data_IF_287121810100
#
_entry.id   IF_287121810100
#
_cell.length_a   1.000
_cell.length_b   1.000
_cell.length_c   1.000
_cell.angle_alpha   90.00
_cell.angle_beta   90.00
_cell.angle_gamma   90.00
#
_symmetry.space_group_name_H-M   'P 1'
#
loop_
_entity.id
_entity.type
_entity.pdbx_description
1 polymer ?
#
# COMPACT_ATOMS: atom_id res chain seq x y z
N UNK A 1 11.93 0.25 -28.12
CA UNK A 1 12.24 -0.17 -26.82
C UNK A 1 12.35 -1.44 -26.23
N UNK A 2 13.02 -2.41 -25.57
CA UNK A 2 12.30 -3.29 -24.85
C UNK A 2 11.89 -2.68 -23.73
N UNK A 3 10.83 -3.49 -23.39
CA UNK A 3 10.09 -3.73 -22.36
C UNK A 3 9.87 -4.87 -21.32
N UNK A 4 10.35 -4.93 -19.63
CA UNK A 4 10.02 -6.02 -19.26
C UNK A 4 8.78 -5.84 -17.96
N UNK A 5 8.06 -6.68 -18.34
CA UNK A 5 7.31 -6.57 -16.95
C UNK A 5 7.35 -7.61 -16.23
N UNK A 6 6.81 -7.96 -14.85
CA UNK A 6 6.95 -8.90 -13.58
C UNK A 6 5.52 -9.23 -13.94
N UNK A 7 5.34 -10.51 -13.70
CA UNK A 7 4.40 -10.76 -13.47
C UNK A 7 4.00 -10.70 -11.76
N UNK A 8 2.49 -10.55 -11.76
CA UNK A 8 1.75 -10.58 -9.80
C UNK A 8 0.60 -11.03 -10.81
N UNK A 9 0.72 -12.07 -10.53
CA UNK A 9 -0.71 -13.00 -10.70
C UNK A 9 -2.08 -12.54 -11.52
N UNK A 10 -3.19 -12.06 -10.62
CA UNK A 10 -3.86 -11.46 -11.68
C UNK A 10 -3.38 -9.73 -12.07
N UNK A 11 -2.30 -9.14 -11.82
CA UNK A 11 -2.26 -8.28 -12.19
C UNK A 11 -1.93 -8.30 -13.58
N UNK A 12 -1.31 -9.39 -14.00
CA UNK A 12 -0.80 -10.38 -15.06
C UNK A 12 -2.15 -10.08 -16.53
N UNK A 13 -2.77 -10.54 -15.92
CA UNK A 13 -3.85 -10.18 -17.06
C UNK A 13 -4.22 -8.50 -17.74
N UNK A 14 -3.58 -7.46 -16.55
CA UNK A 14 -3.71 -5.97 -17.06
C UNK A 14 -2.41 -5.97 -17.88
N UNK A 15 -1.48 -6.07 -17.41
CA UNK A 15 0.10 -5.82 -17.58
C UNK A 15 -0.14 -6.77 -19.15
N UNK A 16 -0.73 -7.54 -19.99
CA UNK A 16 -0.77 -8.41 -20.66
C UNK A 16 -2.02 -7.64 -21.64
N UNK A 17 -2.81 -6.90 -21.26
CA UNK A 17 -3.68 -6.45 -22.00
C UNK A 17 -2.51 -5.33 -22.50
N UNK A 18 -1.76 -4.14 -21.81
CA UNK A 18 -1.08 -2.91 -21.90
C UNK A 18 -0.35 -3.93 -23.00
N UNK A 19 0.79 -4.75 -23.13
CA UNK A 19 1.55 -5.37 -23.60
C UNK A 19 1.02 -5.46 -24.84
N UNK A 20 0.46 -6.23 -25.25
CA UNK A 20 -0.63 -6.45 -26.43
C UNK A 20 -0.72 -4.84 -27.37
N UNK A 21 -1.17 -3.64 -26.61
CA UNK A 21 -0.79 -2.71 -27.09
C UNK A 21 0.44 -2.05 -27.58
N UNK A 22 1.43 -2.41 -26.90
CA UNK A 22 3.09 -1.58 -26.92
C UNK A 22 3.50 -2.35 -28.10
N UNK A 23 3.04 -3.85 -28.01
CA UNK A 23 3.67 -4.66 -28.88
C UNK A 23 3.65 -4.37 -30.23
N UNK A 24 1.82 -4.17 -30.78
CA UNK A 24 1.69 -3.71 -31.80
C UNK A 24 2.45 -1.94 -31.71
N UNK A 25 2.77 -0.97 -31.02
CA UNK A 25 3.30 0.11 -30.98
C UNK A 25 4.78 -0.18 -31.86
N UNK A 26 5.49 -1.55 -31.95
CA UNK A 26 6.72 -1.86 -32.12
C UNK A 26 7.54 -2.02 -30.85
N UNK A 27 7.22 -1.90 -29.72
CA UNK A 27 7.78 -2.31 -28.22
C UNK A 27 8.07 -4.20 -28.70
N UNK A 28 9.71 -4.46 -27.91
CA UNK A 28 9.71 -5.97 -27.61
C UNK A 28 9.72 -5.87 -26.37
N UNK A 29 8.52 -7.12 -26.33
CA UNK A 29 7.75 -7.13 -24.32
C UNK A 29 8.38 -8.57 -24.47
N UNK A 30 8.61 -8.41 -22.87
CA UNK A 30 9.35 -9.78 -22.33
C UNK A 30 8.40 -9.76 -20.64
N UNK A 31 8.03 -10.84 -20.31
CA UNK A 31 7.37 -10.99 -19.24
C UNK A 31 8.80 -11.70 -18.08
N UNK A 32 8.62 -11.24 -16.98
CA UNK A 32 9.72 -12.46 -16.00
C UNK A 32 8.54 -13.11 -14.99
N UNK A 33 8.21 -14.26 -15.15
CA UNK A 33 7.21 -14.95 -14.86
C UNK A 33 7.56 -15.89 -13.77
N UNK A 34 6.96 -15.25 -11.95
CA UNK A 34 7.52 -16.49 -11.11
C UNK A 34 6.70 -17.61 -11.05
N UNK A 35 5.19 -17.23 -10.80
CA UNK A 35 4.15 -18.09 -11.22
C UNK A 35 3.49 -18.77 -12.13
N UNK A 36 3.93 -20.23 -12.79
CA UNK A 36 4.02 -20.62 -13.93
C UNK A 36 2.40 -20.88 -14.44
N UNK A 37 1.32 -20.32 -13.77
CA UNK A 37 0.11 -20.63 -13.58
C UNK A 37 -0.61 -19.08 -14.15
N UNK A 38 0.15 -17.93 -14.32
CA UNK A 38 -0.10 -16.52 -15.04
C UNK A 38 0.82 -16.05 -15.97
N UNK A 39 0.79 -17.06 -16.91
CA UNK A 39 1.41 -16.68 -17.79
C UNK A 39 0.63 -15.36 -19.10
N UNK A 40 1.46 -14.47 -19.42
CA UNK A 40 1.25 -13.82 -20.63
C UNK A 40 0.43 -14.46 -21.67
N UNK A 41 -0.02 -13.69 -22.86
CA UNK A 41 0.08 -14.13 -24.15
C UNK A 41 0.57 -13.52 -25.14
N UNK A 42 0.90 -11.72 -24.87
CA UNK A 42 1.10 -11.11 -25.42
C UNK A 42 2.63 -10.50 -25.18
N UNK A 43 3.42 -11.25 -25.83
CA UNK A 43 5.41 -11.10 -25.74
C UNK A 43 5.86 -12.35 -25.20
N UNK A 44 7.55 -11.98 -25.29
CA UNK A 44 8.08 -13.40 -24.59
C UNK A 44 8.15 -13.58 -23.12
N UNK A 45 7.56 -14.62 -22.43
CA UNK A 45 7.55 -15.09 -21.38
C UNK A 45 9.43 -15.96 -20.81
N UNK A 46 9.66 -15.33 -19.84
CA UNK A 46 11.06 -15.80 -19.22
C UNK A 46 10.45 -16.64 -17.38
N UNK A 47 10.32 -17.73 -18.32
CA UNK A 47 9.59 -18.22 -16.79
C UNK A 47 10.76 -19.00 -15.89
N UNK A 48 10.74 -18.40 -14.65
CA UNK A 48 11.88 -18.70 -13.64
C UNK A 48 11.61 -19.88 -12.68
N UNK A 49 12.67 -21.41 -12.92
CA UNK A 49 12.16 -22.18 -12.34
C UNK A 49 11.78 -22.22 -10.85
N UNK A 50 10.92 -23.22 -10.46
CA UNK A 50 11.54 -23.31 -8.96
C UNK A 50 13.00 -23.77 -8.27
N UNK A 51 13.11 -23.96 -7.51
CA UNK A 51 14.44 -23.98 -7.26
C UNK A 51 14.42 -25.47 -6.40
N UNK A 52 15.06 -26.64 -6.52
CA UNK A 52 15.30 -27.48 -5.72
C UNK A 52 15.54 -26.71 -4.40
N UNK A 53 16.12 -28.20 -3.28
CA UNK A 53 16.42 -27.35 -2.21
C UNK A 53 17.78 -27.51 -1.97
N UNK A 54 18.62 -28.05 -2.88
CA UNK A 54 19.89 -27.92 -3.02
C UNK A 54 20.51 -26.75 -4.29
N UNK A 55 19.58 -26.07 -4.86
CA UNK A 55 19.77 -24.95 -5.50
C UNK A 55 19.47 -23.33 -4.35
N UNK A 56 18.38 -23.60 -3.48
CA UNK A 56 18.55 -22.49 -2.39
C UNK A 56 19.73 -22.17 -1.87
N UNK A 57 19.91 -20.58 -1.92
CA UNK A 57 21.21 -19.86 -1.09
C UNK A 57 20.88 -19.16 -0.64
N UNK A 58 22.33 -18.86 0.72
CA UNK A 58 21.68 -17.77 1.55
C UNK A 58 21.47 -16.34 1.18
N UNK A 59 20.69 -15.69 2.14
CA UNK A 59 20.18 -13.96 1.29
C UNK A 59 21.81 -13.64 1.22
N UNK A 60 21.40 -12.22 0.56
CA UNK A 60 22.53 -11.51 0.77
C UNK A 60 22.25 -10.15 1.60
N UNK A 61 22.87 -9.26 2.23
CA UNK A 61 22.56 -8.20 3.02
C UNK A 61 21.28 -7.43 2.55
N UNK A 62 21.22 -7.44 1.48
CA UNK A 62 20.44 -6.72 0.96
C UNK A 62 18.98 -7.38 0.88
N UNK A 63 18.95 -8.67 0.91
CA UNK A 63 17.57 -9.54 0.84
C UNK A 63 17.20 -9.38 2.34
N UNK A 64 17.85 -9.57 3.72
CA UNK A 64 17.58 -9.17 4.65
C UNK A 64 16.16 -8.14 5.31
N UNK A 65 16.62 -7.16 4.60
CA UNK A 65 15.22 -5.98 4.06
C UNK A 65 14.30 -6.45 3.90
N UNK A 66 14.52 -6.63 2.88
CA UNK A 66 13.08 -7.62 1.73
C UNK A 66 12.29 -8.12 2.77
N UNK A 67 13.73 -9.57 3.20
CA UNK A 67 12.67 -10.35 4.09
C UNK A 67 11.74 -9.96 5.37
N UNK A 68 11.83 -8.74 5.74
CA UNK A 68 11.47 -8.29 6.73
C UNK A 68 9.58 -7.57 6.45
N UNK A 69 9.56 -7.27 4.76
CA UNK A 69 8.46 -7.22 4.20
C UNK A 69 7.49 -8.58 3.82
N UNK A 70 8.53 -9.89 3.77
CA UNK A 70 7.86 -10.44 3.33
C UNK A 70 6.70 -11.72 3.81
N UNK A 71 5.14 -11.33 2.97
CA UNK A 71 3.72 -11.41 3.75
C UNK A 71 4.27 -13.30 3.83
N UNK A 72 4.87 -14.06 3.13
CA UNK A 72 5.11 -15.16 3.45
C UNK A 72 5.45 -15.91 4.06
N UNK A 73 6.70 -15.48 4.84
CA UNK A 73 8.01 -15.34 6.33
C UNK A 73 6.77 -15.02 7.36
N UNK A 74 6.28 -13.49 7.00
CA UNK A 74 6.23 -13.15 8.65
C UNK A 74 4.79 -13.54 8.97
N UNK A 75 3.55 -13.97 7.82
CA UNK A 75 2.42 -13.87 8.37
C UNK A 75 1.67 -15.39 8.21
N UNK A 76 2.39 -15.97 6.87
CA UNK A 76 2.17 -17.79 6.71
C UNK A 76 3.54 -18.82 7.07
N UNK A 77 4.14 -18.52 7.87
CA UNK A 77 5.21 -19.48 8.41
C UNK A 77 5.85 -20.44 7.09
N UNK A 78 6.12 -19.35 6.03
CA UNK A 78 6.96 -19.70 5.35
C UNK A 78 8.55 -19.60 6.39
N UNK A 79 9.02 -20.84 5.89
CA UNK A 79 10.29 -20.87 6.97
C UNK A 79 12.55 -20.67 6.61
N UNK A 80 12.01 -20.93 5.42
CA UNK A 80 13.46 -20.84 3.97
C UNK A 80 13.20 -19.63 3.74
N UNK A 81 14.74 -18.73 3.71
CA UNK A 81 14.96 -17.56 3.12
C UNK A 81 15.62 -18.00 1.75
N UNK A 82 16.20 -19.08 1.93
CA UNK A 82 17.27 -19.02 0.78
C UNK A 82 16.94 -19.29 -0.88
N UNK A 83 15.37 -19.18 -0.82
CA UNK A 83 14.85 -18.69 -2.06
C UNK A 83 15.00 -17.15 -2.96
N UNK A 84 15.50 -16.44 -1.62
CA UNK A 84 16.08 -15.14 -2.09
C UNK A 84 17.02 -14.96 -2.78
N UNK A 85 18.43 -15.80 -2.79
CA UNK A 85 19.86 -15.88 -3.24
C UNK A 85 19.39 -16.76 -4.03
N UNK A 86 18.89 -17.41 -4.42
CA UNK A 86 18.37 -18.35 -5.71
C UNK A 86 17.54 -17.29 -6.39
N UNK A 87 16.65 -16.74 -6.14
CA UNK A 87 15.62 -15.84 -7.50
C UNK A 87 16.58 -14.93 -7.71
N UNK A 88 17.25 -14.49 -6.92
CA UNK A 88 18.33 -12.86 -6.77
C UNK A 88 18.83 -13.51 -8.29
N UNK A 89 19.87 -14.33 -8.09
CA UNK A 89 20.48 -15.18 -9.24
C UNK A 89 20.48 -14.71 -10.76
N UNK A 90 18.63 -15.49 -10.74
CA UNK A 90 18.23 -16.02 -11.43
C UNK A 90 17.73 -14.71 -12.51
N UNK A 91 16.77 -13.91 -11.64
CA UNK A 91 16.59 -12.63 -11.66
C UNK A 91 17.67 -11.74 -12.69
N UNK A 92 18.83 -11.81 -11.68
CA UNK A 92 19.83 -11.27 -12.16
C UNK A 92 20.32 -10.77 -13.44
N UNK A 93 20.47 -12.38 -13.80
CA UNK A 93 20.86 -12.91 -14.90
C UNK A 93 19.97 -12.63 -16.47
N UNK A 94 18.72 -12.83 -15.83
CA UNK A 94 17.36 -12.63 -16.73
C UNK A 94 17.25 -11.20 -17.31
N UNK A 95 17.49 -10.10 -16.35
CA UNK A 95 17.72 -8.57 -16.57
C UNK A 95 19.21 -8.21 -17.19
N UNK A 96 20.18 -9.16 -17.03
CA UNK A 96 21.39 -8.76 -17.77
C UNK A 96 22.08 -9.01 -19.30
N UNK A 97 20.79 -10.43 -19.70
CA UNK A 97 20.51 -10.68 -20.69
C UNK A 97 19.52 -10.09 -21.44
N UNK A 98 18.37 -9.53 -20.72
CA UNK A 98 17.49 -9.07 -21.88
C UNK A 98 17.77 -7.51 -21.70
N UNK A 99 18.32 -6.87 -21.41
CA UNK A 99 18.64 -5.32 -20.63
C UNK A 99 17.78 -4.67 -21.58
N UNK A 100 16.70 -4.49 -20.39
CA UNK A 100 15.24 -3.81 -20.66
C UNK A 100 15.58 -2.41 -20.57
N UNK A 101 15.05 -1.32 -21.27
CA UNK A 101 15.46 -0.41 -21.07
C UNK A 101 14.38 0.26 -19.68
N UNK A 102 12.82 -0.40 -19.69
CA UNK A 102 12.64 -0.06 -18.42
C UNK A 102 11.40 -1.45 -17.95
N UNK A 103 11.45 -1.72 -16.47
CA UNK A 103 10.89 -2.36 -15.88
C UNK A 103 9.41 -2.04 -15.43
N UNK A 104 7.80 -2.74 -15.78
CA UNK A 104 6.82 -2.36 -14.99
C UNK A 104 6.66 -3.56 -14.39
N UNK A 105 5.68 -3.47 -12.97
CA UNK A 105 5.40 -4.28 -12.03
C UNK A 105 4.93 -3.65 -10.77
N UNK A 106 4.37 -4.62 -9.37
CA UNK A 106 3.82 -4.70 -8.54
C UNK A 106 5.39 -3.89 -7.25
N UNK A 107 5.28 -3.59 -6.20
CA UNK A 107 6.09 -3.54 -5.24
C UNK A 107 6.12 -4.49 -4.01
N UNK A 108 5.22 -5.71 -4.47
CA UNK A 108 4.57 -6.14 -3.11
C UNK A 108 5.43 -7.99 -2.67
N UNK A 109 5.56 -8.57 -4.28
CA UNK A 109 6.16 -10.18 -3.74
C UNK A 109 7.41 -10.18 -3.71
N UNK A 110 7.78 -11.45 -2.95
CA UNK A 110 9.28 -10.91 -3.20
C UNK A 110 10.38 -11.25 -3.84
N UNK A 111 9.83 -11.81 -5.57
CA UNK A 111 10.37 -11.45 -6.79
C UNK A 111 10.49 -10.27 -7.38
N UNK A 112 8.99 -9.39 -6.88
CA UNK A 112 8.99 -8.08 -7.33
C UNK A 112 10.20 -7.22 -6.35
N UNK A 113 10.22 -7.39 -5.31
CA UNK A 113 11.29 -6.62 -4.35
C UNK A 113 12.35 -6.55 -4.81
N UNK A 114 12.96 -7.97 -5.05
CA UNK A 114 14.22 -8.47 -5.73
C UNK A 114 14.22 -7.94 -7.25
N UNK A 115 13.16 -7.61 -7.95
CA UNK A 115 13.76 -7.05 -9.45
C UNK A 115 14.02 -5.68 -9.18
N UNK A 116 13.58 -5.02 -8.24
CA UNK A 116 13.54 -3.64 -7.71
C UNK A 116 14.64 -3.40 -7.41
N UNK A 117 15.37 -4.04 -6.46
CA UNK A 117 16.83 -3.55 -5.85
C UNK A 117 17.71 -3.76 -7.18
N UNK A 118 17.57 -5.03 -8.07
CA UNK A 118 18.56 -4.95 -9.76
C UNK A 118 18.23 -4.31 -9.97
N UNK A 119 17.31 -4.09 -10.44
CA UNK A 119 16.99 -2.55 -11.08
C UNK A 119 17.47 -1.17 -10.60
N UNK A 120 17.49 -1.04 -9.36
CA UNK A 120 18.52 0.21 -8.71
C UNK A 120 19.65 0.02 -8.96
N UNK A 121 20.45 -1.01 -8.89
CA UNK A 121 21.77 -1.32 -9.14
C UNK A 121 22.68 -1.71 -10.45
N UNK A 122 21.49 -2.06 -11.56
CA UNK A 122 21.87 -1.65 -12.90
C UNK A 122 21.19 -0.33 -13.36
N UNK A 123 20.49 0.60 -12.60
CA UNK A 123 20.77 1.48 -13.48
C UNK A 123 18.87 1.75 -14.10
N UNK A 124 18.49 0.78 -14.06
CA UNK A 124 17.23 0.35 -14.93
C UNK A 124 16.34 1.16 -14.73
N UNK A 125 15.25 2.10 -15.31
CA UNK A 125 13.94 2.95 -14.83
C UNK A 125 13.19 1.42 -13.97
N UNK A 126 12.98 1.51 -13.10
CA UNK A 126 11.56 0.86 -12.71
C UNK A 126 10.02 1.51 -12.03
N UNK A 127 9.39 0.92 -12.61
CA UNK A 127 7.75 1.72 -12.53
C UNK A 127 7.05 0.84 -12.11
N UNK A 128 5.92 1.15 -11.11
CA UNK A 128 4.63 0.99 -10.40
C UNK A 128 3.49 1.47 -10.63
N UNK A 129 2.64 0.97 -12.35
CA UNK A 129 1.81 1.61 -11.89
C UNK A 129 0.29 1.47 -11.07
N UNK A 130 0.19 2.12 -10.38
CA UNK A 130 -0.73 1.91 -9.23
C UNK A 130 -1.62 3.15 -9.01
N UNK A 131 -3.11 2.70 -8.01
CA UNK A 131 -4.15 4.05 -8.26
C UNK A 131 -3.68 4.89 -7.58
N UNK A 132 -3.78 5.82 -7.58
CA UNK A 132 -3.44 7.68 -6.66
C UNK A 132 -4.71 7.52 -6.00
N UNK A 133 -4.46 7.46 -4.51
CA UNK A 133 -5.59 7.64 -3.68
C UNK A 133 -6.84 8.51 -4.00
N UNK A 134 -6.21 9.86 -4.21
CA UNK A 134 -7.04 10.71 -5.01
C UNK A 134 -6.53 11.99 -5.67
N UNK A 135 -6.91 12.25 -6.95
CA UNK A 135 -8.56 12.27 -7.20
C UNK A 135 -8.72 10.59 -7.53
N UNK A 136 -9.85 10.43 -7.58
CA UNK A 136 -10.68 8.83 -7.54
C UNK A 136 -10.30 8.44 -9.16
N UNK A 137 -10.45 7.36 -9.41
CA UNK A 137 -10.47 7.29 -11.54
C UNK A 137 -9.35 7.18 -11.91
N UNK A 138 -7.77 7.64 -11.00
CA UNK A 138 -6.63 7.89 -11.54
C UNK A 138 -5.80 7.12 -10.78
N UNK A 139 -4.28 6.93 -11.88
CA UNK A 139 -3.23 5.79 -11.23
C UNK A 139 -1.60 6.90 -11.62
N UNK A 140 -0.58 6.31 -10.74
CA UNK A 140 1.09 6.90 -10.98
C UNK A 140 1.43 6.31 -11.53
N UNK A 141 2.26 6.25 -11.88
CA UNK A 141 4.10 5.42 -11.89
C UNK A 141 4.99 5.89 -10.73
N UNK A 142 4.59 4.79 -9.68
CA UNK A 142 5.93 5.02 -8.78
C UNK A 142 6.96 4.93 -8.95
N UNK A 143 7.83 5.28 -8.56
CA UNK A 143 9.50 4.80 -8.67
C UNK A 143 9.64 3.61 -8.29
N UNK A 144 10.30 2.81 -8.49
CA UNK A 144 10.79 1.40 -7.40
C UNK A 144 9.64 1.40 -6.37
N UNK A 145 10.60 1.22 -5.07
CA UNK A 145 9.23 0.60 -4.19
C UNK A 145 9.14 2.16 -3.23
N UNK A 146 8.91 3.34 -3.82
CA UNK A 146 8.22 4.37 -3.02
C UNK A 146 7.28 5.31 -3.49
N UNK A 147 6.82 5.97 -2.66
CA UNK A 147 5.61 7.21 -3.32
C UNK A 147 5.69 8.19 -4.33
N UNK A 148 7.02 8.03 -4.46
CA UNK A 148 7.28 9.49 -5.87
C UNK A 148 7.06 8.78 -7.13
N UNK A 149 5.95 9.44 -7.97
CA UNK A 149 5.45 10.00 -9.34
C UNK A 149 7.15 9.91 -9.73
N UNK A 150 6.77 9.64 -10.80
CA UNK A 150 7.82 9.44 -12.22
C UNK A 150 8.01 10.94 -13.17
N UNK A 151 6.33 10.28 -13.08
CA UNK A 151 6.01 12.05 -14.38
C UNK A 151 4.11 11.70 -14.28
N UNK A 152 3.83 12.33 -14.71
CA UNK A 152 2.56 12.76 -14.99
C UNK A 152 1.43 13.34 -15.85
N UNK A 153 0.16 13.18 -16.26
CA UNK A 153 -0.58 13.76 -17.24
C UNK A 153 -0.47 15.25 -17.49
N UNK A 154 -0.33 16.25 -16.50
CA UNK A 154 -0.05 17.78 -16.62
C UNK A 154 -1.24 18.29 -16.15
N UNK A 155 -2.83 17.32 -16.37
CA UNK A 155 -3.97 18.21 -16.01
C UNK A 155 -4.25 18.76 -14.86
N UNK A 156 -4.91 20.02 -14.89
CA UNK A 156 -5.25 20.74 -13.81
C UNK A 156 -6.49 20.51 -13.98
N UNK A 157 -7.49 20.68 -12.74
CA UNK A 157 -8.54 20.46 -12.39
C UNK A 157 -9.15 22.54 -12.38
N UNK A 158 -10.24 22.83 -12.93
CA UNK A 158 -10.35 24.16 -12.88
C UNK A 158 -10.98 24.11 -11.69
N UNK A 159 -10.71 25.50 -10.59
CA UNK A 159 -10.62 25.92 -9.41
C UNK A 159 -12.42 25.25 -9.16
N UNK A 160 -13.68 25.57 -9.54
CA UNK A 160 -14.87 25.15 -9.29
C UNK A 160 -14.82 23.70 -9.17
N UNK A 161 -14.23 23.10 -9.98
CA UNK A 161 -13.75 21.48 -10.11
C UNK A 161 -13.57 21.26 -8.77
N UNK A 162 -11.78 21.76 -8.82
CA UNK A 162 -11.12 21.04 -7.70
C UNK A 162 -11.64 21.63 -6.62
N UNK A 163 -12.46 22.57 -6.04
CA UNK A 163 -13.01 23.15 -4.62
C UNK A 163 -14.36 21.77 -4.32
N UNK A 164 -14.82 21.70 -5.53
CA UNK A 164 -16.07 20.61 -4.93
C UNK A 164 -15.28 19.34 -4.77
N UNK A 165 -14.27 18.98 -5.49
CA UNK A 165 -13.62 17.43 -5.53
C UNK A 165 -12.80 18.14 -3.50
N UNK A 166 -12.82 18.83 -3.40
CA UNK A 166 -11.85 19.22 -1.80
C UNK A 166 -13.42 18.91 -0.44
N UNK A 167 -14.25 19.50 -1.31
CA UNK A 167 -15.90 19.29 -0.42
C UNK A 167 -15.89 17.91 -0.03
N UNK A 168 -16.18 17.26 -1.59
CA UNK A 168 -16.78 15.81 -1.52
C UNK A 168 -15.83 15.08 -0.65
N UNK A 169 -14.18 15.53 -0.51
CA UNK A 169 -13.27 14.62 0.10
C UNK A 169 -13.50 14.94 1.51
N UNK A 170 -13.41 16.19 1.44
CA UNK A 170 -13.89 16.58 3.45
C UNK A 170 -14.92 15.99 4.01
N UNK A 171 -16.20 16.07 3.51
CA UNK A 171 -17.74 15.56 3.78
C UNK A 171 -17.33 13.68 3.40
N UNK A 172 -16.27 13.07 3.14
CA UNK A 172 -16.09 11.89 3.07
C UNK A 172 -16.95 10.82 1.89
N UNK A 173 -17.64 11.68 1.35
CA UNK A 173 -18.62 11.40 0.52
C UNK A 173 -18.03 10.41 -0.93
N UNK A 174 -17.27 10.68 -1.14
CA UNK A 174 -15.79 9.72 -1.85
C UNK A 174 -15.18 9.10 -1.02
N UNK A 175 -15.01 7.64 -1.33
CA UNK A 175 -14.22 6.05 -1.03
C UNK A 175 -12.83 6.32 -2.01
N UNK A 176 -11.77 5.80 -1.65
CA UNK A 176 -10.79 5.73 -2.82
C UNK A 176 -11.03 4.25 -3.15
N UNK A 177 -10.70 4.46 -4.12
CA UNK A 177 -11.71 2.92 -5.28
C UNK A 177 -11.39 1.63 -4.64
N UNK A 178 -10.01 1.05 -4.37
CA UNK A 178 -9.40 0.09 -3.12
C UNK A 178 -10.79 0.06 -1.98
N UNK A 179 -11.26 0.85 -1.56
CA UNK A 179 -11.91 1.14 -0.32
C UNK A 179 -13.69 -0.07 -0.68
N UNK A 180 -14.04 0.12 -1.93
CA UNK A 180 -15.34 -0.01 -2.60
C UNK A 180 -15.91 -1.28 -2.20
N UNK A 181 -17.07 -1.66 -1.49
CA UNK A 181 -17.84 -3.32 -1.00
C UNK A 181 -17.95 -3.51 -2.26
N UNK A 182 -17.35 -4.88 -2.64
CA UNK A 182 -17.81 -5.64 -3.91
C UNK A 182 -19.18 -6.22 -3.60
N UNK A 183 -20.33 -6.25 -4.00
CA UNK A 183 -21.74 -7.23 -4.25
C UNK A 183 -21.57 -8.62 -4.15
N UNK A 184 -21.87 -9.43 -3.01
CA UNK A 184 -21.67 -10.48 -3.27
C UNK A 184 -22.82 -11.31 -3.85
N UNK A 185 -22.42 -12.00 -5.04
CA UNK A 185 -23.65 -12.46 -5.78
C UNK A 185 -23.12 -14.18 -6.35
N UNK A 186 -24.33 -14.69 -6.99
CA UNK A 186 -23.61 -16.07 -7.03
C UNK A 186 -22.30 -16.41 -7.90
N UNK A 187 -22.72 -15.43 -9.48
CA UNK A 187 -21.62 -15.19 -10.33
C UNK A 187 -19.84 -14.78 -9.36
N UNK A 188 -20.12 -13.87 -8.64
CA UNK A 188 -18.74 -14.06 -7.40
C UNK A 188 -17.93 -15.10 -6.48
N UNK A 189 -18.72 -15.89 -6.01
CA UNK A 189 -18.80 -16.70 -5.38
C UNK A 189 -18.25 -17.54 -6.05
N UNK A 190 -18.83 -18.12 -7.53
CA UNK A 190 -18.41 -19.39 -8.04
C UNK A 190 -16.87 -19.16 -8.50
N UNK A 191 -16.75 -17.84 -9.03
CA UNK A 191 -15.37 -16.75 -9.57
C UNK A 191 -14.02 -17.07 -8.23
N UNK A 192 -14.68 -16.70 -6.87
CA UNK A 192 -13.78 -16.96 -5.69
C UNK A 192 -13.38 -18.61 -5.35
N UNK A 193 -14.71 -19.35 -5.66
CA UNK A 193 -14.24 -21.14 -5.46
C UNK A 193 -13.58 -21.19 -6.73
N UNK A 194 -13.19 -21.22 -8.11
CA UNK A 194 -12.30 -21.40 -9.19
C UNK A 194 -11.16 -20.61 -8.44
N UNK A 195 -11.21 -19.17 -7.92
CA UNK A 195 -9.58 -18.48 -7.71
C UNK A 195 -8.81 -19.78 -6.51
N UNK A 196 -9.73 -19.86 -5.49
CA UNK A 196 -9.23 -20.79 -4.73
C UNK A 196 -8.79 -22.21 -5.30
N UNK A 197 -9.61 -22.85 -6.16
CA UNK A 197 -8.51 -24.11 -6.84
C UNK A 197 -7.41 -23.80 -7.72
N UNK A 198 -7.57 -22.30 -7.96
CA UNK A 198 -6.32 -22.18 -8.86
C UNK A 198 -4.94 -22.02 -8.36
N UNK A 199 -5.63 -21.24 -7.21
CA UNK A 199 -4.51 -20.86 -6.09
C UNK A 199 -3.75 -22.06 -5.37
N UNK A 200 -4.91 -23.11 -4.82
CA UNK A 200 -4.51 -24.66 -4.74
C UNK A 200 -3.36 -25.33 -5.31
N UNK A 201 -4.00 -25.44 -6.84
CA UNK A 201 -3.05 -25.90 -7.74
C UNK A 201 -1.74 -25.22 -8.23
N UNK A 202 -1.88 -24.31 -8.31
CA UNK A 202 -0.42 -23.18 -8.37
C UNK A 202 0.41 -23.94 -6.81
N UNK A 203 -0.55 -23.93 -5.63
CA UNK A 203 0.66 -24.11 -4.54
C UNK A 203 1.28 -25.86 -4.44
N UNK A 204 0.43 -26.51 -5.09
CA UNK A 204 0.44 -28.23 -5.46
C UNK A 204 1.17 -28.40 -6.66
N UNK A 205 1.66 -27.01 -7.57
CA UNK A 205 2.69 -27.22 -8.54
C UNK A 205 3.59 -26.74 -8.44
N UNK A 206 4.00 -26.51 -6.76
CA UNK A 206 5.29 -25.65 -6.45
C UNK A 206 5.70 -24.60 -6.15
N UNK A 207 4.65 -23.84 -6.12
CA UNK A 207 4.56 -22.64 -6.05
C UNK A 207 4.43 -22.02 -4.47
N UNK A 208 5.28 -22.16 -3.86
CA UNK A 208 4.98 -22.20 -1.93
C UNK A 208 5.26 -20.96 -1.91
N UNK A 209 5.82 -20.03 -2.30
CA UNK A 209 6.50 -18.50 -1.69
C UNK A 209 6.12 -17.73 -1.52
N UNK A 210 5.47 -17.36 -3.25
CA UNK A 210 3.86 -16.29 -2.51
C UNK A 210 2.90 -17.13 -2.42
N UNK A 211 2.81 -18.10 -2.65
CA UNK A 211 1.28 -18.90 -2.32
C UNK A 211 1.50 -19.67 -1.09
N UNK A 212 0.34 -18.88 0.13
CA UNK A 212 0.26 -20.28 1.53
C UNK A 212 -0.45 -21.16 1.45
N UNK A 213 0.35 -22.22 2.23
CA UNK A 213 -1.01 -23.01 2.49
C UNK A 213 -2.08 -23.44 2.52
N UNK A 214 -3.27 -23.68 2.07
CA UNK A 214 -4.52 -23.40 2.64
C UNK A 214 -4.79 -23.53 3.89
N UNK A 215 -4.24 -24.66 4.63
CA UNK A 215 -4.09 -25.21 6.07
C UNK A 215 -3.90 -23.82 6.99
N UNK A 216 -3.15 -23.23 6.91
CA UNK A 216 -2.45 -22.09 7.89
C UNK A 216 -3.06 -21.30 7.40
N UNK A 217 -3.71 -21.12 6.18
CA UNK A 217 -4.39 -19.85 5.67
C UNK A 217 -6.00 -20.10 6.24
N UNK A 218 -6.52 -21.10 6.44
CA UNK A 218 -8.07 -21.39 7.15
C UNK A 218 -7.18 -21.23 8.86
N UNK A 219 -6.21 -21.14 9.40
CA UNK A 219 -6.05 -21.39 10.54
C UNK A 219 -6.01 -19.97 10.85
N UNK A 220 -5.33 -18.66 10.66
CA UNK A 220 -4.94 -17.43 10.50
C UNK A 220 -6.30 -17.19 10.30
N UNK A 221 -7.24 -17.14 9.29
CA UNK A 221 -8.73 -16.63 9.52
C UNK A 221 -9.40 -16.85 10.73
N UNK A 222 -9.40 -18.29 11.31
CA UNK A 222 -10.11 -18.54 12.92
C UNK A 222 -9.64 -17.15 13.20
N UNK A 223 -8.51 -17.59 13.38
CA UNK A 223 -7.44 -16.34 14.63
C UNK A 223 -8.07 -14.90 14.38
N UNK A 224 -8.14 -14.89 13.42
CA UNK A 224 -8.53 -13.08 13.11
C UNK A 224 -9.64 -12.37 13.65
N UNK A 225 -10.68 -13.64 13.46
CA UNK A 225 -11.93 -13.22 14.04
C UNK A 225 -11.86 -13.38 15.57
N UNK A 226 -11.61 -14.14 16.45
CA UNK A 226 -11.33 -14.49 17.69
C UNK A 226 -10.13 -13.06 18.62
N UNK A 227 -9.41 -12.26 16.96
CA UNK A 227 -8.81 -11.18 17.88
C UNK A 227 -9.79 -10.08 17.68
N UNK A 228 -10.55 -9.69 16.45
CA UNK A 228 -11.31 -9.16 16.03
C UNK A 228 -12.40 -9.06 17.25
N UNK A 229 -12.91 -10.03 18.17
CA UNK A 229 -13.68 -10.10 19.28
C UNK A 229 -13.26 -9.29 20.03
N UNK A 230 -12.19 -10.34 20.57
CA UNK A 230 -11.59 -9.43 22.11
C UNK A 230 -10.92 -8.17 21.62
N UNK A 231 -10.77 -7.62 20.69
CA UNK A 231 -10.85 -5.94 20.12
C UNK A 231 -12.17 -5.22 20.20
N UNK A 232 -13.02 -5.85 20.20
CA UNK A 232 -14.18 -4.64 20.51
C UNK A 232 -14.98 -4.94 21.62
N UNK A 233 -14.49 -6.11 22.36
CA UNK A 233 -14.35 -6.62 24.08
C UNK A 233 -13.78 -5.17 25.07
N UNK A 234 -12.94 -5.14 24.12
CA UNK A 234 -11.49 -4.28 25.17
C UNK A 234 -11.92 -2.57 24.37
N UNK A 235 -12.66 -2.61 23.48
CA UNK A 235 -13.21 -1.06 23.15
C UNK A 235 -14.46 -0.79 23.85
N UNK A 236 -15.12 -1.76 24.23
CA UNK A 236 -16.46 -1.27 24.70
C UNK A 236 -16.20 -0.87 26.30
N UNK A 237 -14.88 -1.81 26.58
CA UNK A 237 -14.62 -1.52 28.26
C UNK A 237 -14.11 -0.16 28.41
N UNK A 238 -13.65 0.50 26.83
CA UNK A 238 -12.95 1.78 27.33
C UNK A 238 -14.11 3.22 26.99
N UNK A 239 -14.78 2.72 26.35
CA UNK A 239 -15.71 3.66 25.34
C UNK A 239 -15.94 5.43 26.38
N UNK A 240 -16.17 5.12 27.29
CA UNK A 240 -16.41 6.06 28.47
C UNK A 240 -14.89 7.04 27.86
N UNK A 241 -13.89 7.09 27.96
CA UNK A 241 -12.79 7.59 27.81
C UNK A 241 -12.46 8.79 26.87
N UNK A 242 -13.81 8.28 25.95
CA UNK A 242 -13.76 9.06 24.36
C UNK A 242 -14.88 10.31 24.94
N UNK A 243 -15.54 9.82 26.03
CA UNK A 243 -16.49 11.15 26.17
C UNK A 243 -15.58 12.34 26.70
N UNK A 244 -14.70 12.43 27.56
CA UNK A 244 -13.95 13.25 28.53
C UNK A 244 -12.99 14.14 27.33
N UNK A 245 -13.75 15.07 26.98
CA UNK A 245 -13.04 16.39 26.32
C UNK A 245 -12.20 17.21 26.69
N UNK A 246 -11.74 16.75 28.35
CA UNK A 246 -10.64 17.52 28.66
C UNK A 246 -9.12 16.69 28.37
N UNK A 247 -9.26 15.88 27.73
CA UNK A 247 -7.92 14.83 27.30
C UNK A 247 -7.81 15.68 25.69
N UNK A 248 -6.68 15.31 25.47
CA UNK A 248 -5.92 15.70 24.26
C UNK A 248 -5.75 14.25 23.25
N UNK A 249 -6.43 14.59 22.10
CA UNK A 249 -6.23 12.90 21.92
C UNK A 249 -5.93 12.50 20.50
N UNK A 250 -4.39 11.71 20.31
CA UNK A 250 -3.93 11.43 18.83
C UNK A 250 -4.80 9.98 18.14
N UNK A 251 -5.23 10.40 17.37
CA UNK A 251 -5.64 9.39 16.42
C UNK A 251 -4.58 8.41 15.91
N UNK A 252 -3.96 7.15 16.09
CA UNK A 252 -3.55 6.36 15.12
C UNK A 252 -4.68 5.59 14.21
N UNK A 253 -4.89 5.79 13.21
CA UNK A 253 -6.03 4.47 12.02
C UNK A 253 -4.38 3.82 11.91
N UNK A 254 -4.72 2.42 12.40
CA UNK A 254 -4.22 1.05 11.79
C UNK A 254 -4.10 0.75 9.90
N UNK A 255 -2.73 0.75 9.40
CA UNK A 255 -3.37 -0.32 7.98
C UNK A 255 -3.43 -1.45 8.09
N UNK A 256 -4.00 -1.68 7.05
CA UNK A 256 -4.12 -3.03 6.48
C UNK A 256 -3.14 -3.81 6.42
N UNK A 257 -2.63 -5.03 7.18
CA UNK A 257 -1.27 -6.08 6.71
C UNK A 257 -1.95 -7.16 6.44
N UNK A 258 -1.42 -7.78 5.10
CA UNK A 258 -0.28 -7.15 4.21
C UNK A 258 -0.80 -6.45 3.13
N UNK A 259 0.19 -5.10 3.11
CA UNK A 259 0.08 -4.00 1.85
C UNK A 259 0.97 -3.14 1.35
N UNK A 260 1.05 -3.15 0.24
CA UNK A 260 2.74 -2.10 -0.12
C UNK A 260 2.61 -0.60 0.53
N UNK A 261 1.65 -0.22 1.37
CA UNK A 261 1.37 0.58 1.76
C UNK A 261 2.10 1.10 3.69
N UNK A 262 2.45 0.13 3.73
CA UNK A 262 3.12 -0.43 4.94
C UNK A 262 4.04 -1.23 5.13
N UNK A 263 3.60 -2.08 4.50
CA UNK A 263 5.07 -3.44 4.46
C UNK A 263 6.35 -2.91 4.05
N UNK A 264 6.13 -1.92 2.51
CA UNK A 264 6.77 -1.66 1.65
C UNK A 264 7.19 -0.20 1.52
N UNK A 265 6.32 0.83 1.67
CA UNK A 265 6.09 2.62 1.76
C UNK A 265 6.66 2.35 3.27
N UNK A 266 5.87 1.85 4.19
CA UNK A 266 5.86 2.37 5.38
C UNK A 266 7.13 1.59 6.28
N UNK A 267 7.91 0.84 5.43
CA UNK A 267 8.45 -0.56 6.21
C UNK A 267 8.89 -0.63 7.71
N UNK A 268 9.97 0.70 7.85
CA UNK A 268 10.42 1.43 9.35
C UNK A 268 9.34 1.30 10.21
N UNK A 269 7.74 1.24 9.88
CA UNK A 269 6.77 1.68 10.74
C UNK A 269 5.81 0.15 10.24
N UNK A 270 6.15 -0.83 9.76
CA UNK A 270 5.64 -2.00 9.63
C UNK A 270 4.72 -2.44 11.02
N UNK A 271 5.81 -2.50 11.88
CA UNK A 271 5.52 -3.10 13.57
C UNK A 271 4.52 -1.75 13.89
N UNK A 272 3.14 -2.11 13.82
CA UNK A 272 1.97 -0.86 14.12
C UNK A 272 1.73 -1.08 15.78
N UNK A 273 2.05 -2.07 16.47
CA UNK A 273 2.47 -2.16 17.75
C UNK A 273 3.79 -1.70 18.69
N UNK A 274 4.86 -1.50 17.99
CA UNK A 274 5.99 -0.74 18.11
C UNK A 274 6.04 0.65 18.05
N UNK A 275 4.86 1.19 17.26
CA UNK A 275 4.76 2.46 16.59
C UNK A 275 3.48 2.97 17.93
N UNK A 276 2.70 2.22 18.16
CA UNK A 276 2.11 2.45 19.20
C UNK A 276 2.49 2.53 20.56
N UNK A 277 3.51 1.81 20.76
CA UNK A 277 4.70 1.88 22.20
C UNK A 277 5.35 3.37 21.68
N UNK A 278 5.90 3.38 20.94
CA UNK A 278 6.75 4.47 20.69
C UNK A 278 6.11 5.91 20.75
N UNK A 279 4.88 6.04 20.36
CA UNK A 279 3.44 7.50 20.66
C UNK A 279 3.30 7.28 22.16
N UNK A 280 2.87 6.27 22.61
CA UNK A 280 2.57 6.68 23.96
C UNK A 280 3.83 7.01 25.27
N UNK A 281 5.55 6.56 24.88
CA UNK A 281 6.08 6.51 25.38
C UNK A 281 6.85 8.09 25.35
N UNK A 282 6.47 8.81 24.53
CA UNK A 282 7.02 10.18 24.03
C UNK A 282 5.68 11.09 23.95
N UNK A 283 4.41 10.90 24.07
CA UNK A 283 3.35 11.41 24.75
C UNK A 283 3.11 12.00 25.87
N UNK A 284 2.37 13.12 26.51
CA UNK A 284 2.48 13.47 27.95
C UNK A 284 0.95 12.16 28.13
N UNK A 285 1.03 12.31 29.96
CA UNK A 285 0.51 11.05 30.44
C UNK A 285 -1.08 11.60 30.50
N UNK A 286 -1.50 12.98 30.28
CA UNK A 286 -2.69 13.80 30.11
C UNK A 286 -3.21 13.23 28.39
N UNK A 287 -2.38 12.68 27.67
CA UNK A 287 -2.95 12.45 26.20
C UNK A 287 -3.29 11.24 25.86
N UNK A 288 -4.48 10.44 25.52
CA UNK A 288 -5.30 9.55 24.68
C UNK A 288 -4.73 9.31 23.37
N UNK A 289 -4.23 7.85 23.10
CA UNK A 289 -3.83 7.45 21.58
C UNK A 289 -5.54 6.36 21.35
N UNK A 290 -5.96 7.46 20.49
CA UNK A 290 -6.97 6.46 20.16
C UNK A 290 -6.95 5.36 19.13
N UNK A 291 -6.61 4.72 18.75
CA UNK A 291 -6.37 3.46 17.99
C UNK A 291 -7.43 2.97 17.56
N UNK A 292 -7.20 3.31 16.01
CA UNK A 292 -8.51 2.61 14.95
C UNK A 292 -8.31 1.33 14.17
N UNK A 293 -9.08 0.13 14.01
CA UNK A 293 -8.63 -0.58 13.14
C UNK A 293 -8.63 -0.47 11.68
N UNK A 294 -7.94 -1.23 11.06
CA UNK A 294 -8.28 -1.26 9.39
C UNK A 294 -9.65 -1.56 9.54
N UNK A 295 -10.88 -1.15 8.86
CA UNK A 295 -12.08 -2.17 8.60
C UNK A 295 -12.65 -3.13 7.60
N UNK A 296 -11.16 -3.69 7.25
CA UNK A 296 -10.68 -5.07 6.18
C UNK A 296 -9.48 -5.40 6.99
N UNK A 297 -9.42 -5.82 8.32
CA UNK A 297 -8.07 -5.61 9.39
C UNK A 297 -8.23 -7.19 8.61
N UNK A 298 -7.02 -7.50 8.86
CA UNK A 298 -6.04 -9.10 8.78
C UNK A 298 -5.17 -9.10 9.54
N UNK A 299 -4.07 -9.07 9.60
CA UNK A 299 -2.75 -9.84 10.52
C UNK A 299 -2.22 -8.81 11.22
N UNK A 300 -2.37 -7.33 11.26
CA UNK A 300 -2.06 -6.31 11.84
C UNK A 300 -2.61 -6.26 13.46
N UNK A 301 -3.74 -7.18 13.49
CA UNK A 301 -4.74 -7.50 14.66
C UNK A 301 -3.56 -8.95 15.25
N UNK A 302 -2.56 -8.37 16.55
CA UNK A 302 -1.96 -9.48 16.89
C UNK A 302 -2.62 -9.99 18.54
N UNK A 303 -2.32 -11.11 19.43
CA UNK A 303 -2.35 -11.01 20.49
C UNK A 303 -1.78 -9.71 21.74
N UNK A 304 -0.20 -9.82 21.11
CA UNK A 304 0.80 -9.31 21.53
C UNK A 304 0.33 -7.62 21.31
N UNK A 305 -0.35 -6.94 20.42
CA UNK A 305 -1.22 -5.67 20.54
C UNK A 305 -2.24 -5.77 21.98
N UNK A 306 -3.34 -6.57 21.63
CA UNK A 306 -4.40 -6.42 22.38
C UNK A 306 -3.67 -6.77 23.72
N UNK A 307 -2.85 -7.47 24.51
CA UNK A 307 -2.28 -7.81 25.34
C UNK A 307 -1.64 -6.04 26.33
N UNK A 308 -0.73 -5.80 25.11
CA UNK A 308 -0.33 -4.15 25.31
C UNK A 308 -1.41 -3.51 25.91
N UNK A 309 -2.52 -2.86 24.39
CA UNK A 309 -3.81 -2.27 24.90
C UNK A 309 -4.58 -2.45 26.18
N UNK A 310 -4.16 -3.45 26.26
CA UNK A 310 -5.28 -3.90 27.99
C UNK A 310 -4.59 -3.61 29.28
N UNK A 311 -3.03 -3.73 29.48
CA UNK A 311 -1.99 -3.15 30.62
C UNK A 311 -1.98 -1.39 30.21
N UNK A 312 -2.20 -0.69 28.80
CA UNK A 312 -2.09 0.68 29.18
C UNK A 312 -2.84 1.56 28.68
N UNK A 313 -3.65 2.65 30.25
CA UNK A 313 -4.88 2.53 29.83
C UNK A 313 -4.85 3.92 29.11
N UNK A 314 -3.87 4.68 28.82
CA UNK A 314 -4.20 5.70 27.90
C UNK A 314 -4.04 5.35 26.24
N UNK A 315 -4.60 4.29 25.80
CA UNK A 315 -4.75 3.75 24.61
C UNK A 315 -5.89 3.19 24.72
N UNK A 316 -7.09 4.19 23.66
CA UNK A 316 -8.04 3.65 23.38
C UNK A 316 -8.58 3.15 22.27
N UNK A 317 -8.51 2.00 22.42
CA UNK A 317 -9.30 1.35 21.16
C UNK A 317 -10.75 1.63 20.43
N UNK A 318 -11.43 1.75 19.32
CA UNK A 318 -12.43 1.76 19.28
C UNK A 318 -12.92 0.76 18.56
N UNK A 319 -14.83 0.77 18.40
CA UNK A 319 -14.74 -0.81 17.87
C UNK A 319 -14.95 -0.96 16.54
N UNK A 320 -14.29 -1.78 16.33
CA UNK A 320 -14.25 -2.54 14.65
C UNK A 320 -14.64 -1.89 13.55
N UNK A 321 -16.31 -2.05 13.54
CA UNK A 321 -17.03 -1.62 13.02
C UNK A 321 -17.23 0.24 12.85
N UNK A 322 -16.28 0.93 13.92
CA UNK A 322 -16.33 2.52 13.83
C UNK A 322 -15.78 3.09 12.64
N UNK A 323 -17.00 3.74 12.05
CA UNK A 323 -16.44 4.98 10.82
C UNK A 323 -15.74 5.45 10.73
N UNK A 324 -14.35 6.16 9.85
CA UNK A 324 -13.20 7.24 10.04
C UNK A 324 -14.47 8.37 10.56
N UNK A 325 -15.67 8.54 9.73
CA UNK A 325 -16.53 9.91 9.88
C UNK A 325 -16.78 9.99 11.79
N UNK A 326 -16.81 9.18 12.36
CA UNK A 326 -17.17 8.80 13.50
C UNK A 326 -15.97 9.72 14.20
N UNK A 327 -15.36 8.58 14.36
CA UNK A 327 -13.83 8.90 15.05
C UNK A 327 -12.99 10.16 14.61
N UNK A 328 -12.66 10.81 13.34
CA UNK A 328 -11.88 11.61 12.87
C UNK A 328 -12.09 13.15 13.87
N UNK A 329 -13.60 13.36 14.06
CA UNK A 329 -13.61 14.33 14.78
C UNK A 329 -13.45 14.80 16.16
N UNK A 330 -13.29 13.66 16.38
CA UNK A 330 -12.55 13.47 18.05
C UNK A 330 -11.39 13.35 18.04
N UNK A 331 -10.21 13.62 16.81
CA UNK A 331 -8.92 13.76 17.19
C UNK A 331 -8.05 15.30 17.43
N UNK A 332 -7.39 15.67 17.88
CA UNK A 332 -6.86 16.55 18.11
C UNK A 332 -5.71 16.97 17.37
N UNK A 333 -5.13 15.30 16.89
CA UNK A 333 -3.83 15.07 16.39
C UNK A 333 -4.40 13.75 15.76
N UNK A 334 -3.61 13.41 14.10
CA UNK A 334 -3.37 12.36 13.74
C UNK A 334 -2.26 11.83 13.05
N UNK A 335 -2.04 10.69 13.60
CA UNK A 335 -0.37 9.61 12.97
C UNK A 335 -0.78 8.92 12.31
N UNK A 336 -0.11 9.09 10.90
CA UNK A 336 -0.32 8.11 10.17
C UNK A 336 1.33 7.32 9.34
N UNK A 337 1.64 6.38 9.02
CA UNK A 337 2.79 6.00 8.70
C UNK A 337 2.58 6.93 6.98
N UNK A 338 1.94 5.97 6.19
CA UNK A 338 1.45 6.37 4.39
C UNK A 338 0.01 6.41 4.50
N UNK A 339 -0.98 6.76 5.46
CA UNK A 339 -2.26 6.61 5.23
C UNK A 339 -3.01 7.59 4.08
N UNK A 340 -4.04 7.34 4.12
CA UNK A 340 -5.04 8.23 2.88
C UNK A 340 -5.39 9.25 3.63
N UNK A 341 -5.92 9.35 4.77
CA UNK A 341 -6.51 9.98 6.30
C UNK A 341 -5.39 11.39 6.21
N UNK A 342 -4.25 10.89 6.04
CA UNK A 342 -3.40 12.49 5.90
C UNK A 342 -3.76 13.67 4.70
N UNK A 343 -4.65 12.88 3.74
CA UNK A 343 -5.32 13.69 2.71
C UNK A 343 -6.51 14.36 3.11
N UNK A 344 -7.26 13.61 3.89
CA UNK A 344 -8.48 14.15 4.62
C UNK A 344 -8.34 15.13 5.26
N UNK A 345 -6.92 14.73 6.69
CA UNK A 345 -6.87 15.90 7.49
C UNK A 345 -5.95 17.41 6.88
N UNK A 346 -5.13 17.07 6.05
CA UNK A 346 -5.27 18.57 4.80
C UNK A 346 -6.16 18.91 4.99
N UNK A 347 -6.78 18.68 4.00
CA UNK A 347 -7.89 19.49 3.28
C UNK A 347 -9.08 19.99 4.37
N UNK A 348 -9.47 19.31 5.55
CA UNK A 348 -9.86 19.57 7.02
C UNK A 348 -9.44 20.34 7.51
N UNK A 349 -8.32 20.52 7.57
CA UNK A 349 -6.86 21.46 8.37
C UNK A 349 -6.94 20.73 10.04
N UNK A 350 -6.98 19.40 10.10
CA UNK A 350 -7.15 18.97 11.24
C UNK A 350 -5.51 18.31 11.29
N UNK A 351 -4.98 18.56 12.69
CA UNK A 351 -3.34 18.20 12.52
C UNK A 351 -2.99 17.08 12.40
N UNK A 352 -2.09 16.73 11.49
CA UNK A 352 -1.97 15.77 11.30
C UNK A 352 -0.30 15.61 10.83
N UNK A 353 0.55 14.81 11.46
CA UNK A 353 1.98 14.04 11.53
C UNK A 353 1.93 12.88 10.59
N UNK A 354 3.12 12.36 9.43
CA UNK A 354 3.00 11.52 8.65
C UNK A 354 4.73 11.04 8.93
N UNK A 355 4.38 9.92 9.10
CA UNK A 355 5.97 9.26 9.65
C UNK A 355 7.23 8.71 8.94
N UNK A 356 6.47 8.54 7.49
CA UNK A 356 7.11 8.72 5.66
C UNK A 356 6.82 9.58 5.23
N UNK A 357 7.79 10.48 4.42
CA UNK A 357 8.12 11.41 3.60
C UNK A 357 7.05 10.80 2.07
N UNK A 358 6.06 11.73 1.54
CA UNK A 358 5.53 12.19 0.58
C UNK A 358 4.64 13.11 0.08
N UNK A 359 4.40 13.00 -1.08
CA UNK A 359 3.85 15.11 -1.75
C UNK A 359 2.76 15.10 -0.43
N UNK A 360 2.32 14.65 0.31
CA UNK A 360 1.69 15.01 1.51
C UNK A 360 2.37 16.14 2.17
N UNK A 361 3.02 16.56 2.15
CA UNK A 361 4.86 16.75 2.99
C UNK A 361 5.13 18.87 2.64
N UNK A 362 4.55 18.54 1.44
CA UNK A 362 4.91 20.15 0.77
C UNK A 362 3.71 20.86 1.48
N UNK A 363 2.20 20.41 1.84
CA UNK A 363 1.96 20.76 2.91
C UNK A 363 1.87 21.29 4.37
N UNK A 364 2.30 22.50 4.70
CA UNK A 364 2.45 22.97 6.09
C UNK A 364 1.83 22.59 7.19
N UNK A 365 0.69 21.90 6.79
CA UNK A 365 -0.42 21.45 7.62
C UNK A 365 -0.42 20.13 7.83
N UNK A 366 1.12 19.20 7.16
CA UNK A 366 0.95 17.82 7.48
C UNK A 366 2.75 17.87 7.39
N UNK A 367 3.60 18.12 8.50
CA UNK A 367 5.03 17.79 8.96
C UNK A 367 5.00 16.41 8.88
N UNK A 368 6.38 16.26 8.20
CA UNK A 368 6.63 14.45 8.83
C UNK A 368 7.07 14.62 10.13
N UNK A 369 7.11 13.74 11.06
CA UNK A 369 7.83 13.39 12.09
C UNK A 369 9.07 12.95 12.43
N UNK A 370 9.93 13.60 12.44
CA UNK A 370 11.62 13.02 12.05
C UNK A 370 12.08 12.22 13.18
N UNK A 371 11.19 12.49 14.41
CA UNK A 371 11.68 11.27 15.64
C UNK A 371 10.25 11.23 16.44
N UNK A 372 9.83 10.16 17.59
CA UNK A 372 8.85 10.36 18.51
C UNK A 372 9.31 11.27 19.58
N UNK A 373 10.26 11.90 19.77
CA UNK A 373 10.95 12.53 20.75
C UNK A 373 10.52 14.04 20.98
N UNK A 374 9.78 14.58 19.19
CA UNK A 374 9.02 15.58 19.14
C UNK A 374 7.52 15.56 19.48
N UNK A 375 7.03 14.76 19.96
CA UNK A 375 5.86 14.62 19.84
C UNK A 375 4.85 15.23 20.99
N UNK A 376 5.28 15.37 22.11
CA UNK A 376 5.36 16.31 22.81
C UNK A 376 5.53 17.76 22.61
N UNK A 377 6.20 18.33 21.95
CA UNK A 377 6.29 19.83 21.15
C UNK A 377 5.31 19.30 20.67
N UNK A 378 5.00 19.26 19.65
CA UNK A 378 3.61 18.91 18.75
C UNK A 378 2.24 18.97 19.73
N UNK A 379 2.24 18.26 20.44
CA UNK A 379 0.89 18.50 21.70
C UNK A 379 0.89 19.89 22.10
N UNK A 380 1.68 19.83 22.32
CA UNK A 380 1.68 21.30 22.84
C UNK A 380 1.44 22.93 21.87
N UNK A 381 2.18 22.54 20.57
CA UNK A 381 2.08 23.09 19.68
C UNK A 381 1.09 23.69 19.21
N UNK A 382 -0.47 22.41 19.30
CA UNK A 382 -1.76 21.90 18.90
C UNK A 382 -2.20 22.99 20.18
N UNK A 383 -2.14 22.55 21.28
CA UNK A 383 -2.70 23.17 22.18
C UNK A 383 -2.77 24.68 22.17
N UNK A 384 -1.44 25.19 22.17
CA UNK A 384 -0.83 26.97 21.77
C UNK A 384 -2.03 27.18 20.58
N UNK A 385 -2.65 26.22 19.74
CA UNK A 385 -3.14 26.99 18.68
C UNK A 385 -2.32 27.50 17.19
N UNK A 386 -0.85 26.98 17.35
CA UNK A 386 0.40 27.22 16.73
C UNK A 386 0.24 26.53 15.15
N UNK A 387 -0.21 25.15 15.40
CA UNK A 387 -0.57 24.32 14.45
C UNK A 387 -0.68 24.78 12.93
N UNK A 388 0.00 24.66 12.14
CA UNK A 388 -0.05 25.60 10.55
C UNK A 388 -1.16 25.29 9.84
N UNK A 389 -1.98 26.28 9.72
CA UNK A 389 -3.19 25.70 8.76
C UNK A 389 -3.14 26.48 7.52
N UNK A 390 -4.32 25.82 6.58
CA UNK A 390 -4.09 25.84 5.04
C UNK A 390 -4.94 27.15 4.19
N UNK A 391 -4.72 27.82 3.64
CA UNK A 391 -5.93 28.34 2.35
C UNK A 391 -6.32 27.41 1.64
N UNK A 392 -7.74 28.25 1.28
CA UNK A 392 -8.56 27.34 0.04
C UNK A 392 -7.53 27.30 -1.65
N UNK A 393 -6.97 28.02 -1.61
CA UNK A 393 -5.80 28.32 -2.31
C UNK A 393 -4.57 27.25 -2.50
N UNK A 394 -3.83 27.19 -1.36
CA UNK A 394 -3.33 25.81 -1.15
C UNK A 394 -3.93 24.28 -1.07
N UNK A 395 -5.03 24.29 -0.30
CA UNK A 395 -5.93 23.31 -0.98
C UNK A 395 -5.92 22.82 -2.46
N UNK A 396 -6.41 24.12 -3.17
CA UNK A 396 -6.32 23.44 -4.81
C UNK A 396 -5.53 23.05 -5.19
N UNK A 397 -4.30 24.38 -4.70
CA UNK A 397 -2.71 23.72 -5.41
C UNK A 397 -2.23 22.33 -5.11
N UNK A 398 -2.86 22.02 -4.21
CA UNK A 398 -2.51 20.47 -3.64
C UNK A 398 -3.03 19.63 -4.47
N UNK A 399 -4.46 19.75 -4.38
CA UNK A 399 -5.62 18.80 -5.39
C UNK A 399 -4.43 18.77 -6.71
N UNK A 400 -4.49 20.15 -7.49
CA UNK A 400 -3.99 20.22 -8.81
C UNK A 400 -2.59 19.58 -8.56
N UNK A 401 -1.55 19.45 -7.88
CA UNK A 401 -0.60 18.58 -8.00
C UNK A 401 -0.45 17.11 -8.07
N UNK A 402 -1.98 16.58 -7.27
CA UNK A 402 -1.98 15.16 -7.54
C UNK A 402 -2.41 14.66 -8.31
N UNK A 403 -3.38 15.98 -9.14
CA UNK A 403 -3.79 15.37 -10.78
C UNK A 403 -2.55 15.36 -11.53
N UNK A 404 -2.47 16.58 -11.53
CA UNK A 404 -1.11 16.92 -12.37
C UNK A 404 -0.18 15.40 -12.63
N UNK A 405 0.26 15.10 -11.08
CA UNK A 405 1.00 13.99 -11.29
C UNK A 405 0.68 12.54 -11.12
N UNK A 406 -0.81 12.78 -11.56
CA UNK A 406 -1.36 11.23 -12.06
C UNK A 406 -2.09 11.04 -13.61
N UNK A 407 -2.54 9.82 -13.89
CA UNK A 407 -3.30 9.68 -15.32
C UNK A 407 -4.78 9.26 -15.27
N UNK A 408 -5.53 9.11 -16.14
CA UNK A 408 -6.69 8.53 -16.12
C UNK A 408 -6.53 6.99 -16.23
N UNK A 409 -7.45 6.18 -15.21
CA UNK A 409 -7.33 4.96 -15.58
C UNK A 409 -6.88 3.96 -14.41
N UNK A 410 -7.71 2.84 -14.29
CA UNK A 410 -7.38 2.39 -12.89
C UNK A 410 -6.31 0.87 -13.59
N UNK A 411 -5.35 0.54 -12.74
CA UNK A 411 -4.63 -0.54 -13.73
C UNK A 411 -5.21 -1.81 -12.35
N UNK A 412 -5.65 -2.53 -12.95
CA UNK A 412 -6.82 -3.56 -12.12
C UNK A 412 -7.13 -4.67 -13.15
N UNK A 413 -6.76 -6.06 -12.82
CA UNK A 413 -7.85 -6.52 -13.78
C UNK A 413 -9.26 -6.53 -13.81
N UNK A 414 -9.69 -6.07 -12.75
CA UNK A 414 -11.40 -5.41 -12.66
C UNK A 414 -11.57 -4.74 -13.34
N UNK A 415 -10.98 -4.26 -13.72
CA UNK A 415 -11.22 -2.70 -14.37
C UNK A 415 -10.41 -3.05 -16.32
N UNK A 416 -10.52 -4.38 -16.78
CA UNK A 416 -10.40 -4.69 -17.81
C UNK A 416 -11.19 -4.21 -18.82
N UNK A 417 -11.86 -3.13 -18.94
CA UNK A 417 -13.12 -2.82 -20.29
C UNK A 417 -11.84 -2.09 -21.02
N UNK A 418 -12.39 -1.65 -22.40
CA UNK A 418 -11.93 -1.16 -23.35
C UNK A 418 -11.36 0.17 -23.44
N UNK A 419 -12.69 1.13 -22.48
CA UNK A 419 -12.54 2.51 -22.32
C UNK A 419 -11.12 2.12 -21.22
N UNK A 420 -11.41 2.43 -20.21
CA UNK A 420 -10.05 1.94 -18.60
C UNK A 420 -8.61 1.69 -19.32
N UNK A 421 -8.54 0.40 -20.53
CA UNK A 421 -7.60 0.33 -20.92
C UNK A 421 -7.01 1.45 -21.96
N UNK A 422 -7.46 2.00 -22.65
CA UNK A 422 -7.44 3.04 -23.51
C UNK A 422 -6.51 4.21 -22.30
N UNK A 423 -7.66 4.45 -21.29
CA UNK A 423 -7.29 5.87 -20.84
C UNK A 423 -5.46 5.15 -20.31
N UNK A 424 -5.40 4.10 -19.64
CA UNK A 424 -4.20 3.41 -18.95
C UNK A 424 -2.84 3.61 -20.00
N UNK A 425 -3.19 3.61 -20.92
CA UNK A 425 -1.92 3.56 -22.22
C UNK A 425 -1.62 4.60 -22.35
N UNK A 426 -2.79 5.48 -22.50
CA UNK A 426 -1.87 7.11 -22.69
C UNK A 426 -1.04 7.41 -22.19
N UNK A 427 -1.32 6.68 -20.54
CA UNK A 427 -0.30 7.03 -19.37
C UNK A 427 1.38 6.37 -19.88
N UNK A 428 0.93 5.29 -20.12
CA UNK A 428 1.58 4.22 -20.79
C UNK A 428 2.83 4.99 -22.01
N UNK A 429 2.19 5.38 -23.05
CA UNK A 429 2.79 6.15 -24.26
C UNK A 429 3.38 7.45 -23.93
N UNK A 430 3.23 8.26 -22.63
CA UNK A 430 3.60 9.56 -22.31
C UNK A 430 4.91 8.94 -21.78
N UNK A 431 4.97 8.03 -20.53
CA UNK A 431 6.29 7.54 -20.11
C UNK A 431 7.27 6.94 -20.75
N UNK A 432 7.03 6.19 -21.85
CA UNK A 432 7.80 5.80 -22.53
C UNK A 432 8.41 6.45 -23.79
N UNK A 433 7.97 7.73 -24.43
CA UNK A 433 8.48 8.71 -24.60
C UNK A 433 9.06 9.96 -23.70
N UNK A 434 8.97 10.16 -22.60
CA UNK A 434 9.84 10.19 -21.46
C UNK A 434 11.55 9.46 -21.13
N UNK A 435 11.26 8.19 -21.13
CA UNK A 435 12.20 7.28 -21.00
C UNK A 435 12.81 7.31 -22.33
N UNK A 436 12.26 7.08 -23.25
CA UNK A 436 13.26 6.80 -24.62
C UNK A 436 13.85 8.35 -24.84
N UNK A 437 13.56 9.31 -24.42
CA UNK A 437 14.04 10.63 -24.49
C UNK A 437 15.79 10.52 -23.83
#
# INVERSE_FOLDING_TARGET
>A
MKIVFIENRYRTLFWDAIAGYLARQGHEIVFIVQNHRFHPVNGRSVVLPYPRKDELSDPCEADLELIRSDRNINYFGHGSTGHYGYYRRVIGECLNREQPQIVFGESTAFHELITIDLCKRLSIPYLQPSTCRFPVGRFSFYRYDTLEPFSGSGEVLEEKEAVALIDRIVHRTIKPDYMKKRKQTWATRWARLKDLAQLSLSYLGGEHYNTPAPWIKMRIERRRKTLIRQWDELAAGRRELLNDKSRFRILYPMQMQPEANLDVWGRPFRNQLDTIKQIIRHTPDDVLVVVKPNPKSKYELTAELLEYMAGERRIVPVEHATSMNAVLPLADLVITATGTVAIECILSDIPVLTLIKTLNNDMKNCPRLDGFNELAGWVECIRDVRFPKTTQKEKVDFINRLNRTSFRGIPYETALREDNVADCVRGFDKILKEVGK
#
